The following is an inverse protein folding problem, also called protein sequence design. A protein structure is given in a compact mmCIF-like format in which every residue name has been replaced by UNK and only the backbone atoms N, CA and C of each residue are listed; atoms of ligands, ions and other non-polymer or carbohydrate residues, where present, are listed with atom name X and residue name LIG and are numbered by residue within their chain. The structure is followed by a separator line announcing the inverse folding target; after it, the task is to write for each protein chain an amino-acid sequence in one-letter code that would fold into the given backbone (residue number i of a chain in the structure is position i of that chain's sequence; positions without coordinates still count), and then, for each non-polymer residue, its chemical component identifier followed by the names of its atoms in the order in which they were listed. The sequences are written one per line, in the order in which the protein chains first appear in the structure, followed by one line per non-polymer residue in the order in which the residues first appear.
data_IF_751848087267
#
_entry.id   IF_751848087267
#
_cell.length_a   1.000
_cell.length_b   1.000
_cell.length_c   1.000
_cell.angle_alpha   90.00
_cell.angle_beta   90.00
_cell.angle_gamma   90.00
#
_symmetry.space_group_name_H-M   'P 1'
#
loop_
_entity.id
_entity.type
_entity.pdbx_description
1 polymer ?
#
# COMPACT_ATOMS: atom_id res chain seq x y z
N UNK A 1 -15.64 -7.35 15.62
CA UNK A 1 -14.40 -6.72 16.03
C UNK A 1 -13.77 -7.35 15.26
N UNK A 2 -12.91 -6.83 14.61
CA UNK A 2 -11.89 -7.37 13.66
C UNK A 2 -11.09 -8.06 14.10
N UNK A 3 -10.31 -9.48 13.78
CA UNK A 3 -9.13 -9.86 14.44
C UNK A 3 -8.03 -9.68 13.93
N UNK A 4 -6.91 -9.56 14.93
CA UNK A 4 -5.77 -9.26 14.99
C UNK A 4 -5.00 -9.37 13.40
N UNK A 5 -5.15 -10.45 13.00
CA UNK A 5 -4.70 -10.94 11.62
C UNK A 5 -5.50 -10.25 10.37
N UNK A 6 -6.54 -10.06 10.22
CA UNK A 6 -7.65 -8.79 9.51
C UNK A 6 -7.53 -7.98 9.89
N UNK A 7 -7.12 -6.85 10.88
CA UNK A 7 -6.40 -5.93 11.17
C UNK A 7 -5.02 -5.19 10.37
N UNK A 8 -4.38 -6.12 10.82
CA UNK A 8 -2.95 -6.33 9.96
C UNK A 8 -3.03 -6.13 8.63
N UNK A 9 -3.80 -7.31 7.94
CA UNK A 9 -3.90 -7.43 6.52
C UNK A 9 -4.38 -6.78 6.06
N UNK A 10 -5.61 -6.10 6.32
CA UNK A 10 -6.30 -4.29 5.96
C UNK A 10 -4.93 -3.47 5.83
N UNK A 11 -4.72 -3.60 6.84
CA UNK A 11 -3.77 -1.96 7.17
C UNK A 11 -2.68 -2.25 5.93
N UNK A 12 -1.87 -3.18 6.14
CA UNK A 12 -1.10 -3.59 4.39
C UNK A 12 -1.28 -3.31 3.50
N UNK A 13 -2.38 -3.82 3.29
CA UNK A 13 -3.19 -3.78 1.67
C UNK A 13 -3.07 -2.16 1.47
N UNK A 14 -3.64 -1.28 2.10
CA UNK A 14 -4.07 0.04 1.68
C UNK A 14 -2.90 0.78 2.21
N UNK A 15 -1.73 0.22 2.69
CA UNK A 15 -0.62 0.91 2.83
C UNK A 15 -0.29 0.66 1.24
N UNK A 16 0.11 -0.61 0.51
CA UNK A 16 0.40 -1.34 -0.66
C UNK A 16 -0.15 -0.36 -1.76
N UNK A 17 -1.69 0.03 -1.55
CA UNK A 17 -2.70 0.41 -2.70
C UNK A 17 -2.22 2.33 -2.45
N UNK A 18 -2.49 2.68 -1.27
CA UNK A 18 -1.27 4.09 -1.50
C UNK A 18 -0.11 4.78 -2.14
N UNK A 19 0.65 3.34 -1.74
CA UNK A 19 2.31 3.75 -2.34
C UNK A 19 1.86 3.92 -3.89
N UNK A 20 1.11 2.56 -4.84
CA UNK A 20 0.64 2.51 -5.83
C UNK A 20 -0.28 3.89 -6.61
N UNK A 21 -1.24 3.93 -5.66
CA UNK A 21 -1.43 5.84 -6.10
C UNK A 21 -0.74 6.54 -6.23
N UNK A 22 0.70 6.83 -5.21
CA UNK A 22 1.28 7.60 -5.36
C UNK A 22 2.14 7.61 -6.90
N UNK A 23 2.52 6.29 -6.90
CA UNK A 23 3.36 5.90 -8.12
C UNK A 23 2.41 6.22 -9.56
N UNK A 24 1.38 5.97 -9.23
CA UNK A 24 0.41 6.62 -10.87
C UNK A 24 0.27 8.20 -10.72
N UNK A 25 0.06 8.70 -9.77
CA UNK A 25 -0.25 10.39 -9.59
C UNK A 25 1.12 10.86 -9.90
N UNK A 26 2.72 10.45 -9.54
CA UNK A 26 3.35 10.77 -10.01
C UNK A 26 3.76 10.80 -11.25
N UNK A 27 3.64 9.83 -12.08
CA UNK A 27 3.57 9.40 -13.50
C UNK A 27 2.66 9.79 -14.44
N UNK A 28 1.09 10.26 -13.86
CA UNK A 28 0.56 11.02 -14.66
C UNK A 28 1.16 12.86 -14.80
N UNK A 29 1.95 12.94 -13.53
CA UNK A 29 2.59 14.86 -13.29
C UNK A 29 3.95 14.38 -14.68
N UNK A 30 4.40 13.56 -14.30
CA UNK A 30 5.86 13.51 -15.32
C UNK A 30 5.53 13.18 -16.56
N UNK A 31 4.53 12.95 -17.04
CA UNK A 31 4.70 11.85 -18.20
C UNK A 31 3.09 12.10 -19.09
N UNK A 32 2.43 12.63 -18.66
CA UNK A 32 0.80 12.93 -19.26
C UNK A 32 -0.32 11.56 -19.57
N UNK A 33 0.88 10.35 -19.32
CA UNK A 33 -0.27 9.41 -19.61
C UNK A 33 0.36 8.46 -18.60
N UNK A 34 -0.86 7.68 -18.58
CA UNK A 34 -0.46 6.15 -17.22
C UNK A 34 0.01 4.69 -17.59
N UNK A 35 0.60 4.65 -17.31
CA UNK A 35 1.01 3.34 -17.06
C UNK A 35 -0.14 2.28 -17.50
N UNK A 36 -0.24 1.80 -18.65
CA UNK A 36 -1.29 0.86 -19.26
C UNK A 36 -2.22 1.67 -19.94
N UNK A 37 -2.14 2.69 -20.68
CA UNK A 37 -2.54 3.36 -21.76
C UNK A 37 -1.28 3.60 -23.48
N UNK A 38 -1.31 2.07 -23.45
CA UNK A 38 -0.80 1.57 -24.58
C UNK A 38 -1.80 0.82 -25.38
N UNK A 39 -2.65 1.68 -26.22
CA UNK A 39 -3.28 1.38 -27.37
C UNK A 39 -4.65 0.92 -26.78
N UNK A 40 -5.81 1.95 -26.24
CA UNK A 40 -6.95 2.03 -27.39
C UNK A 40 -6.84 3.31 -27.99
N UNK A 41 -6.36 3.02 -28.89
CA UNK A 41 -6.49 3.82 -30.24
C UNK A 41 -8.50 4.26 -30.37
N UNK A 42 -9.47 4.77 -29.77
CA UNK A 42 -10.17 5.14 -29.55
C UNK A 42 -10.68 5.91 -31.35
N UNK A 43 -10.96 5.76 -32.83
CA UNK A 43 -11.56 5.28 -33.31
C UNK A 43 -12.88 6.02 -33.17
N UNK A 44 -13.41 7.11 -33.56
CA UNK A 44 -14.48 7.46 -33.29
C UNK A 44 -14.93 8.30 -31.92
N UNK A 45 -14.40 9.19 -31.52
CA UNK A 45 -16.35 10.79 -31.31
C UNK A 45 -15.51 11.77 -31.58
N UNK A 46 -15.94 12.72 -32.20
CA UNK A 46 -15.59 14.13 -32.44
C UNK A 46 -16.08 15.04 -31.13
N UNK A 47 -15.06 14.75 -30.33
CA UNK A 47 -15.30 15.74 -29.13
C UNK A 47 -14.32 16.85 -28.65
N UNK A 48 -14.43 17.91 -28.57
CA UNK A 48 -13.36 18.83 -28.23
C UNK A 48 -12.73 18.26 -27.21
N UNK A 49 -12.25 17.31 -26.57
CA UNK A 49 -11.32 16.61 -25.50
C UNK A 49 -9.76 17.12 -25.67
N UNK A 50 -9.56 17.81 -25.10
CA UNK A 50 -7.99 18.17 -25.10
C UNK A 50 -7.34 17.55 -24.16
N UNK A 51 -6.47 15.92 -24.50
CA UNK A 51 -5.53 15.71 -23.83
C UNK A 51 -5.32 16.06 -22.57
N UNK A 52 -4.65 17.43 -22.45
CA UNK A 52 -4.72 17.52 -21.02
C UNK A 52 -5.19 17.96 -20.23
N UNK A 53 -7.14 18.21 -20.60
CA UNK A 53 -8.14 17.98 -19.86
C UNK A 53 -8.36 16.36 -18.67
N UNK A 54 -8.17 15.52 -19.88
CA UNK A 54 -8.00 14.23 -19.31
C UNK A 54 -7.47 13.71 -18.46
N UNK A 55 -6.22 14.55 -18.63
CA UNK A 55 -5.12 14.14 -17.81
C UNK A 55 -4.92 15.04 -16.75
N UNK A 56 -5.39 15.89 -16.40
CA UNK A 56 -6.26 16.71 -15.09
C UNK A 56 -6.96 16.05 -14.53
N UNK A 57 -8.27 16.44 -15.26
CA UNK A 57 -9.37 15.42 -14.86
C UNK A 57 -9.30 13.59 -13.89
N UNK A 58 -8.17 13.21 -14.55
CA UNK A 58 -7.62 11.70 -14.21
C UNK A 58 -6.93 12.03 -12.82
N UNK A 59 -5.98 12.82 -12.77
CA UNK A 59 -5.35 13.61 -11.66
C UNK A 59 -5.59 14.04 -10.29
N UNK A 60 -7.16 14.36 -10.56
CA UNK A 60 -7.68 15.40 -9.44
C UNK A 60 -7.96 14.13 -8.80
N UNK A 61 -8.95 12.97 -10.05
CA UNK A 61 -9.31 11.41 -9.23
C UNK A 61 -8.65 10.62 -8.39
N UNK A 62 -7.24 10.83 -9.19
CA UNK A 62 -6.53 9.77 -8.28
C UNK A 62 -6.12 10.62 -6.46
N UNK A 63 -5.79 11.90 -6.81
CA UNK A 63 -5.30 12.81 -5.66
C UNK A 63 -6.67 12.34 -4.86
N UNK A 64 -8.74 12.10 -5.33
CA UNK A 64 -9.67 12.24 -4.13
C UNK A 64 -9.22 11.11 -3.46
N UNK A 65 -8.57 9.56 -4.71
CA UNK A 65 -8.94 8.51 -3.47
C UNK A 65 -7.92 8.72 -2.96
N UNK A 66 -6.52 8.55 -2.94
CA UNK A 66 -5.20 8.86 -2.23
C UNK A 66 -5.55 9.57 -0.88
N UNK A 67 -6.00 10.88 -0.99
CA UNK A 67 -6.49 11.64 0.52
C UNK A 67 -8.07 10.58 1.20
N UNK A 68 -8.93 9.78 0.19
CA UNK A 68 -9.57 8.65 1.05
C UNK A 68 -9.02 7.66 1.86
N UNK A 69 -7.63 6.88 0.82
CA UNK A 69 -7.04 6.35 1.73
C UNK A 69 -6.19 6.70 2.73
N UNK A 70 -5.99 7.37 2.81
CA UNK A 70 -4.94 8.50 3.88
C UNK A 70 -5.54 8.31 4.74
N UNK A 71 -7.04 8.23 5.00
CA UNK A 71 -7.95 8.92 5.63
C UNK A 71 -8.20 7.06 6.39
N UNK A 72 -8.67 6.56 5.57
CA UNK A 72 -8.97 5.21 6.06
C UNK A 72 -7.73 4.48 6.75
N UNK A 73 -6.70 4.74 6.35
CA UNK A 73 -5.17 4.30 6.98
C UNK A 73 -4.99 4.79 8.21
N UNK A 74 -5.40 6.03 8.23
CA UNK A 74 -5.34 6.92 9.60
C UNK A 74 -6.41 6.11 10.83
N UNK A 75 -7.66 5.95 10.35
CA UNK A 75 -8.66 5.14 11.38
C UNK A 75 -8.10 3.91 11.96
N UNK A 76 -7.01 3.26 11.51
CA UNK A 76 -6.69 2.04 11.62
C UNK A 76 -5.24 2.13 12.50
N UNK A 77 -4.90 3.06 11.80
CA UNK A 77 -2.78 3.31 12.64
C UNK A 77 -3.10 3.24 13.93
N UNK A 78 -4.29 4.13 14.67
CA UNK A 78 -4.21 3.51 16.07
C UNK A 78 -4.38 1.84 16.90
N UNK A 79 -5.27 1.56 16.24
CA UNK A 79 -5.24 -0.30 16.57
C UNK A 79 -4.02 -1.16 15.86
N UNK A 80 -3.54 -0.42 14.84
CA UNK A 80 -2.41 -1.31 14.37
C UNK A 80 -0.97 -1.12 15.58
N UNK A 81 -1.36 1.16 15.82
CA UNK A 81 0.36 1.22 16.94
C UNK A 81 0.47 0.29 18.23
N UNK A 82 -1.40 0.36 18.81
CA UNK A 82 -1.60 -0.59 19.81
C UNK A 82 -0.83 -2.18 19.63
N UNK A 83 -1.22 -2.68 18.56
CA UNK A 83 -0.65 -3.88 18.34
C UNK A 83 0.76 -4.22 17.99
N UNK A 84 1.23 -2.81 17.75
CA UNK A 84 2.62 -2.82 17.77
C UNK A 84 3.68 -2.88 19.19
N UNK A 85 3.22 -1.91 19.47
CA UNK A 85 3.21 -1.49 21.24
C UNK A 85 3.47 -2.91 22.00
N UNK A 86 2.68 -3.97 21.67
CA UNK A 86 2.23 -4.63 22.21
C UNK A 86 3.16 -6.32 22.33
N UNK A 87 4.39 -6.03 20.96
CA UNK A 87 5.59 -6.66 21.12
C UNK A 87 6.12 -6.46 21.51
N UNK A 88 6.46 -7.49 22.67
CA UNK A 88 8.00 -7.49 23.67
C UNK A 88 9.11 -8.05 22.82
N UNK A 89 8.82 -8.91 21.84
CA UNK A 89 10.52 -8.94 21.23
C UNK A 89 10.38 -8.39 19.90
N UNK A 90 11.69 -7.80 20.68
CA UNK A 90 12.58 -6.64 18.88
C UNK A 90 12.60 -7.58 17.68
N UNK A 91 12.81 -8.85 17.72
CA UNK A 91 12.97 -9.22 16.56
C UNK A 91 11.31 -9.06 15.67
N UNK A 92 10.88 -9.85 16.63
CA UNK A 92 9.48 -9.90 15.58
C UNK A 92 9.05 -8.49 15.68
N UNK A 93 8.62 -7.52 16.14
CA UNK A 93 8.58 -6.28 16.27
C UNK A 93 8.93 -5.92 14.73
N UNK A 94 10.18 -5.90 14.14
CA UNK A 94 10.93 -5.13 13.20
C UNK A 94 10.13 -6.63 11.85
N UNK A 95 10.10 -7.45 12.14
CA UNK A 95 9.50 -8.59 10.86
C UNK A 95 8.24 -7.92 10.29
N UNK A 96 7.46 -7.65 12.11
CA UNK A 96 5.67 -6.96 11.79
C UNK A 96 5.75 -5.51 11.59
N UNK A 97 6.92 -5.07 11.79
CA UNK A 97 6.73 -3.43 11.19
C UNK A 97 7.08 -3.54 9.77
N UNK A 98 8.30 -3.81 9.55
CA UNK A 98 8.06 -4.12 7.53
C UNK A 98 7.37 -4.90 7.06
N UNK A 99 6.55 -6.08 7.10
CA UNK A 99 6.09 -6.32 6.44
C UNK A 99 4.52 -5.74 6.33
N UNK A 100 3.65 -5.63 7.75
CA UNK A 100 2.67 -4.90 7.40
C UNK A 100 2.51 -3.37 7.56
N UNK A 101 3.60 -2.45 8.07
CA UNK A 101 3.59 -1.24 8.25
C UNK A 101 4.33 -0.55 6.55
N UNK A 102 5.30 -1.27 6.36
CA UNK A 102 6.15 -0.89 5.23
C UNK A 102 5.41 -1.58 4.34
N UNK A 103 4.60 -2.17 4.08
CA UNK A 103 4.26 -2.89 3.04
C UNK A 103 4.87 -4.06 2.50
N UNK A 104 6.02 -4.21 2.79
CA UNK A 104 7.14 -5.11 2.42
C UNK A 104 6.56 -6.49 1.92
N UNK A 105 7.21 -7.35 1.15
CA UNK A 105 7.69 -8.73 1.24
C UNK A 105 8.20 -9.74 1.55
N UNK A 106 8.15 -10.56 2.26
CA UNK A 106 8.68 -11.75 3.25
C UNK A 106 10.23 -11.64 2.54
N UNK A 107 10.91 -11.34 1.60
CA UNK A 107 11.93 -11.36 0.91
C UNK A 107 12.98 -10.22 1.19
N UNK A 108 11.74 -9.02 1.15
CA UNK A 108 12.26 -7.01 1.43
C UNK A 108 12.75 -7.54 2.84
N UNK A 109 11.71 -7.95 3.41
CA UNK A 109 12.02 -7.91 4.67
C UNK A 109 13.06 -9.00 5.71
N UNK A 110 13.26 -10.08 5.24
CA UNK A 110 14.36 -10.75 5.14
C UNK A 110 15.84 -10.26 4.68
N UNK A 111 15.98 -9.79 3.55
CA UNK A 111 17.21 -9.08 2.95
C UNK A 111 17.03 -7.62 4.00
N UNK A 112 16.55 -7.22 4.03
CA UNK A 112 16.71 -5.94 5.09
C UNK A 112 16.83 -6.05 6.66
N UNK A 113 16.31 -7.29 7.04
CA UNK A 113 16.85 -7.75 8.11
C UNK A 113 18.02 -8.15 8.52
N UNK A 114 18.85 -8.96 7.50
CA UNK A 114 19.59 -9.44 7.11
C UNK A 114 19.55 -11.02 7.90
N UNK A 115 18.43 -11.38 7.27
CA UNK A 115 17.56 -13.18 7.91
C UNK A 115 17.30 -13.90 6.95
N UNK A 116 16.87 -15.38 6.68
CA UNK A 116 16.21 -16.11 6.32
C UNK A 116 15.25 -15.83 5.82
N UNK A 117 14.62 -15.54 4.62
CA UNK A 117 13.28 -15.85 4.31
C UNK A 117 12.28 -16.59 5.32
N UNK A 118 12.79 -17.68 5.32
CA UNK A 118 12.32 -18.71 6.78
C UNK A 118 12.05 -18.03 7.98
N UNK A 119 12.96 -17.75 8.39
CA UNK A 119 13.18 -17.19 9.84
C UNK A 119 12.04 -16.09 10.02
N UNK A 120 11.96 -15.09 9.32
CA UNK A 120 10.94 -14.26 8.85
C UNK A 120 9.54 -14.36 8.74
N UNK A 121 9.07 -15.69 8.20
CA UNK A 121 7.97 -15.94 8.09
C UNK A 121 7.38 -16.89 9.66
N UNK A 122 8.32 -17.76 10.06
CA UNK A 122 8.40 -18.30 11.35
C UNK A 122 8.01 -17.18 12.39
N UNK A 123 8.76 -16.05 12.41
CA UNK A 123 8.42 -14.98 13.25
C UNK A 123 6.93 -14.35 13.29
N UNK A 124 6.79 -14.04 12.04
CA UNK A 124 5.48 -13.32 11.60
C UNK A 124 4.21 -14.37 12.29
N UNK A 125 4.37 -15.78 11.39
CA UNK A 125 3.22 -16.86 11.56
C UNK A 125 3.36 -16.95 13.52
N UNK A 126 3.98 -17.20 14.00
CA UNK A 126 4.29 -17.62 15.54
C UNK A 126 3.13 -16.33 16.08
N UNK A 127 3.52 -14.91 16.06
CA UNK A 127 3.23 -13.34 16.58
C UNK A 127 1.63 -13.48 16.16
N UNK A 128 0.91 -14.00 15.13
CA UNK A 128 -0.37 -14.40 14.34
C UNK A 128 -1.20 -15.35 15.08
N UNK A 129 -0.64 -16.38 15.24
CA UNK A 129 -1.05 -17.50 15.89
C UNK A 129 -1.31 -17.70 17.17
N UNK A 130 -0.26 -16.83 17.97
CA UNK A 130 -0.27 -16.19 19.57
C UNK A 130 -1.49 -15.53 19.96
N UNK A 131 -2.27 -16.11 19.82
CA UNK A 131 -3.99 -15.46 20.01
C UNK A 131 -3.91 -14.51 22.02
#
# INVERSE_FOLDING_TARGET
MMTKKELLNTYRTSVIELEELRRQLMRVGTDGRPAGARSLQMDSIRGTNDPAAAAMQLADGLEEMLRRKEEELAELAEQVDALLRSIRDFRTYLVIHHYYVLGHTDEQVARTLAVSRVRALQLRQHYLDAA
#
